data_IF_896660820575
#
_entry.id   IF_896660820575
#
_cell.length_a   1.000
_cell.length_b   1.000
_cell.length_c   1.000
_cell.angle_alpha   90.00
_cell.angle_beta   90.00
_cell.angle_gamma   90.00
#
_symmetry.space_group_name_H-M   'P 1'
#
loop_
_entity.id
_entity.type
_entity.pdbx_description
1 polymer ?
#
# COMPACT_ATOMS: atom_id res chain seq x y z
N UNK A 1 11.54 -11.43 -22.99
CA UNK A 1 12.76 -11.03 -21.86
C UNK A 1 11.71 -9.96 -21.27
N UNK A 2 11.76 -10.42 -20.03
CA UNK A 2 11.03 -9.28 -19.15
C UNK A 2 12.08 -8.13 -18.92
N UNK A 3 11.08 -7.23 -19.35
CA UNK A 3 11.99 -6.14 -18.99
C UNK A 3 12.43 -5.91 -17.58
N UNK A 4 13.69 -5.89 -17.29
CA UNK A 4 14.24 -5.74 -15.66
C UNK A 4 14.02 -4.40 -15.12
N UNK A 5 13.83 -3.36 -16.12
CA UNK A 5 13.21 -2.25 -16.09
C UNK A 5 11.74 -1.77 -15.42
N UNK A 6 11.04 -2.63 -16.15
CA UNK A 6 9.78 -2.17 -15.36
C UNK A 6 9.35 -3.24 -14.43
N UNK A 7 10.11 -3.95 -13.73
CA UNK A 7 9.86 -4.68 -12.52
C UNK A 7 10.45 -3.30 -12.04
N UNK A 8 11.65 -3.11 -12.05
CA UNK A 8 12.21 -2.09 -11.22
C UNK A 8 11.20 -0.78 -10.75
N UNK A 9 10.32 -0.08 -12.14
CA UNK A 9 9.26 0.91 -12.18
C UNK A 9 8.39 0.61 -10.89
N UNK A 10 8.07 -0.66 -10.98
CA UNK A 10 6.54 -1.70 -10.06
C UNK A 10 7.24 -1.52 -8.96
N UNK A 11 8.24 -1.94 -8.17
CA UNK A 11 9.08 -1.38 -7.36
C UNK A 11 8.62 -0.46 -6.71
N UNK A 12 9.71 0.52 -7.07
CA UNK A 12 9.79 2.07 -7.19
C UNK A 12 8.47 3.14 -6.60
N UNK A 13 7.53 2.77 -7.56
CA UNK A 13 5.83 2.89 -7.36
C UNK A 13 5.20 2.46 -6.06
N UNK A 14 5.32 0.89 -5.81
CA UNK A 14 5.20 0.37 -4.51
C UNK A 14 5.87 1.11 -3.23
N UNK A 15 6.48 1.07 -3.49
CA UNK A 15 7.69 1.78 -2.18
C UNK A 15 7.86 3.10 -1.72
N UNK A 16 7.19 3.76 -2.82
CA UNK A 16 7.24 5.03 -2.99
C UNK A 16 5.42 5.52 -2.23
N UNK A 17 4.92 4.37 -2.92
CA UNK A 17 3.01 4.42 -2.08
C UNK A 17 3.34 4.01 -0.64
N UNK A 18 4.28 3.35 -0.55
CA UNK A 18 4.46 3.03 1.19
C UNK A 18 4.99 4.10 2.30
N UNK A 19 5.72 4.69 1.53
CA UNK A 19 6.28 5.87 2.45
C UNK A 19 5.11 6.66 2.24
N UNK A 20 4.14 6.96 1.44
CA UNK A 20 3.15 7.49 1.61
C UNK A 20 1.65 7.15 2.91
N UNK A 21 1.57 6.35 3.02
CA UNK A 21 0.81 5.32 3.93
C UNK A 21 1.29 5.71 4.90
N UNK A 22 2.92 5.27 5.30
CA UNK A 22 3.47 5.85 6.72
C UNK A 22 3.30 7.34 6.79
N UNK A 23 3.55 8.42 6.19
CA UNK A 23 3.31 9.46 6.20
C UNK A 23 2.04 10.36 6.46
N UNK A 24 1.13 9.57 5.75
CA UNK A 24 -0.51 9.66 6.30
C UNK A 24 -0.62 9.31 7.29
N UNK A 25 0.12 8.16 7.94
CA UNK A 25 -0.26 7.42 8.95
C UNK A 25 0.34 8.68 10.41
N UNK A 26 1.03 9.16 9.93
CA UNK A 26 2.22 9.77 11.13
C UNK A 26 1.68 11.50 11.11
N UNK A 27 0.92 12.14 10.25
CA UNK A 27 0.09 12.60 9.99
C UNK A 27 -0.70 13.53 11.08
N UNK A 28 -1.17 14.61 11.45
CA UNK A 28 -2.04 15.19 12.49
C UNK A 28 -3.04 15.26 12.00
N UNK A 29 -3.49 15.37 10.90
CA UNK A 29 -4.20 15.93 9.91
C UNK A 29 -5.46 15.10 9.25
N UNK A 30 -6.43 14.23 9.88
CA UNK A 30 -6.91 13.59 9.30
C UNK A 30 -8.03 14.42 8.73
N UNK A 31 -8.86 15.11 9.72
CA UNK A 31 -9.92 15.67 10.08
C UNK A 31 -9.80 17.43 10.42
N UNK A 32 -10.31 18.06 9.59
CA UNK A 32 -9.87 19.54 10.03
C UNK A 32 -11.02 20.44 10.30
N UNK A 33 -11.19 20.93 11.02
CA UNK A 33 -12.85 22.06 11.65
C UNK A 33 -11.96 23.29 11.45
N UNK A 34 -12.53 24.09 10.94
CA UNK A 34 -12.39 25.67 10.91
C UNK A 34 -13.23 26.39 11.31
N UNK A 35 -12.98 26.81 12.62
CA UNK A 35 -14.03 27.35 13.52
C UNK A 35 -13.74 29.14 12.80
N UNK A 36 -14.49 29.28 11.85
CA UNK A 36 -14.92 30.48 12.08
C UNK A 36 -15.98 31.02 12.63
N UNK A 37 -15.53 31.53 13.77
CA UNK A 37 -16.80 32.36 14.89
C UNK A 37 -17.19 34.04 14.05
N UNK A 38 -18.27 34.60 14.53
CA UNK A 38 -18.65 35.40 13.77
C UNK A 38 -17.47 36.75 14.06
N UNK A 39 -16.57 36.21 15.32
CA UNK A 39 -15.30 37.59 15.19
C UNK A 39 -14.16 36.84 14.58
N UNK A 40 -14.08 37.43 13.55
CA UNK A 40 -12.49 37.12 13.09
C UNK A 40 -11.10 37.15 13.89
N UNK A 41 -11.46 37.58 15.20
CA UNK A 41 -10.26 37.51 16.48
C UNK A 41 -9.79 35.96 17.03
N UNK A 42 -11.02 35.13 16.63
CA UNK A 42 -10.61 34.23 17.23
C UNK A 42 -10.82 32.58 16.14
N UNK A 43 -10.57 33.26 15.08
CA UNK A 43 -10.17 31.58 14.29
C UNK A 43 -9.09 30.85 14.63
N UNK A 44 -9.93 29.75 15.26
CA UNK A 44 -9.06 28.08 15.74
C UNK A 44 -9.66 27.31 14.77
N UNK A 45 -7.80 26.71 14.29
CA UNK A 45 -8.07 25.28 13.26
C UNK A 45 -7.89 24.54 14.43
N UNK A 46 -8.92 22.87 14.24
CA UNK A 46 -8.65 22.18 15.23
C UNK A 46 -8.41 21.00 14.44
N UNK A 47 -7.09 20.35 14.22
CA UNK A 47 -6.88 19.18 13.49
C UNK A 47 -6.81 17.75 14.12
N UNK A 48 -7.59 16.98 13.70
CA UNK A 48 -7.71 15.84 14.40
C UNK A 48 -6.87 14.30 13.39
N UNK A 49 -6.09 13.80 14.25
CA UNK A 49 -5.14 13.19 13.85
C UNK A 49 -5.45 11.61 14.14
N UNK A 50 -4.46 10.27 13.46
CA UNK A 50 -4.81 8.85 14.07
C UNK A 50 -4.27 9.14 15.96
N UNK A 51 -3.08 9.85 16.06
CA UNK A 51 -2.00 9.53 16.99
C UNK A 51 -2.34 11.27 17.97
N UNK A 52 -2.88 12.46 17.81
CA UNK A 52 -3.04 13.43 18.16
C UNK A 52 -3.94 14.42 17.56
N UNK A 53 -3.93 15.01 18.41
CA UNK A 53 -5.33 15.93 18.49
C UNK A 53 -4.11 17.82 18.16
N UNK A 54 -4.38 18.74 17.36
CA UNK A 54 -3.54 19.71 17.28
C UNK A 54 -4.62 20.94 17.15
N UNK A 55 -4.29 22.01 18.05
CA UNK A 55 -5.14 23.37 17.75
C UNK A 55 -4.31 24.54 17.19
N UNK A 56 -4.77 25.14 16.06
CA UNK A 56 -4.19 26.29 16.07
C UNK A 56 -4.54 27.40 16.33
N UNK A 57 -3.95 28.43 17.28
CA UNK A 57 -4.33 29.45 17.53
C UNK A 57 -4.19 30.88 16.43
N UNK A 58 -5.12 32.46 17.06
CA UNK A 58 -4.75 33.10 15.91
C UNK A 58 -3.63 33.82 16.07
N UNK A 59 -2.53 33.49 16.93
CA UNK A 59 -1.51 33.55 17.05
C UNK A 59 -0.42 32.60 16.08
N UNK A 60 -0.84 31.84 15.49
CA UNK A 60 -0.34 30.93 14.61
C UNK A 60 0.64 29.96 15.47
N UNK A 61 0.46 29.88 16.26
CA UNK A 61 1.02 28.40 17.68
C UNK A 61 0.14 27.45 17.54
N UNK A 62 0.98 26.41 17.33
CA UNK A 62 0.43 25.36 17.29
C UNK A 62 0.35 24.46 18.18
N UNK A 63 -0.20 23.58 19.27
CA UNK A 63 -0.34 23.25 19.91
C UNK A 63 -1.15 21.49 20.12
N UNK A 64 -0.21 20.51 19.97
CA UNK A 64 -0.22 19.31 19.76
C UNK A 64 -0.47 18.44 20.78
N UNK A 65 -1.81 17.92 21.27
CA UNK A 65 -1.83 16.75 22.38
C UNK A 65 -2.24 15.14 22.07
N UNK A 66 -1.39 14.52 22.55
CA UNK A 66 -1.32 12.89 21.86
C UNK A 66 -2.55 12.61 22.64
N UNK A 67 -3.31 11.72 22.49
CA UNK A 67 -4.92 10.83 23.21
C UNK A 67 -3.86 10.53 24.60
N UNK A 68 -4.92 10.52 25.65
CA UNK A 68 -4.29 10.35 27.28
C UNK A 68 -4.86 8.88 27.39
N UNK A 69 -5.82 8.10 26.41
CA UNK A 69 -5.97 6.87 26.56
C UNK A 69 -6.31 6.41 25.51
N UNK A 70 -6.10 5.30 25.13
CA UNK A 70 -6.33 4.24 23.56
C UNK A 70 -7.74 3.72 23.72
N UNK A 71 -8.33 3.45 25.29
CA UNK A 71 -9.44 2.72 25.14
C UNK A 71 -10.95 3.96 24.93
N UNK A 72 -10.66 5.12 25.17
CA UNK A 72 -11.91 5.89 25.37
C UNK A 72 -12.04 6.30 24.02
N UNK A 73 -11.11 6.17 23.35
CA UNK A 73 -11.29 6.50 21.78
C UNK A 73 -12.53 5.89 21.09
N UNK A 74 -13.70 6.52 20.41
CA UNK A 74 -14.19 5.71 19.32
C UNK A 74 -13.33 4.46 18.55
N UNK A 75 -14.59 3.52 18.60
CA UNK A 75 -14.18 1.89 18.04
C UNK A 75 -13.87 2.28 16.46
N UNK A 76 -14.08 3.52 15.82
CA UNK A 76 -13.86 3.60 14.51
C UNK A 76 -12.37 4.29 14.10
N UNK A 77 -12.27 4.43 15.29
CA UNK A 77 -10.99 4.94 14.71
C UNK A 77 -9.82 3.91 15.32
N UNK A 78 -10.08 3.63 16.83
CA UNK A 78 -8.76 2.22 17.00
C UNK A 78 -9.02 1.16 15.62
N UNK A 79 -10.16 0.63 15.23
CA UNK A 79 -10.16 0.15 13.69
C UNK A 79 -9.49 0.74 12.28
N UNK A 80 -9.70 2.12 12.49
CA UNK A 80 -8.26 2.69 11.47
C UNK A 80 -6.90 2.32 11.78
N UNK A 81 -6.52 2.81 13.18
CA UNK A 81 -5.13 2.79 13.05
C UNK A 81 -4.90 1.18 13.15
N UNK A 82 -5.25 0.16 13.67
CA UNK A 82 -5.05 -1.31 13.43
C UNK A 82 -4.83 -1.62 12.21
N UNK A 83 -5.38 -1.28 10.84
CA UNK A 83 -5.91 -1.56 9.79
C UNK A 83 -4.26 -0.41 9.31
N UNK A 84 -4.25 0.83 9.55
CA UNK A 84 -3.23 1.35 8.77
C UNK A 84 -1.73 0.79 9.53
N UNK A 85 -1.55 0.27 10.83
CA UNK A 85 -0.39 -0.12 11.42
C UNK A 85 -0.01 -1.49 10.42
N UNK A 86 -1.20 -2.28 10.24
CA UNK A 86 -1.12 -3.71 9.59
C UNK A 86 -0.81 -3.65 8.31
N UNK A 87 -1.20 -2.50 7.61
CA UNK A 87 -0.03 -2.00 6.11
C UNK A 87 0.86 -1.59 6.46
N UNK A 88 1.10 -0.89 7.17
CA UNK A 88 2.49 -0.68 6.74
C UNK A 88 3.15 -1.27 7.10
N UNK A 89 2.72 -2.79 8.29
CA UNK A 89 3.77 -3.68 8.51
C UNK A 89 3.80 -4.90 7.31
N UNK A 90 2.68 -4.71 6.90
CA UNK A 90 2.77 -5.67 5.59
C UNK A 90 3.52 -5.01 4.39
N UNK A 91 3.64 -3.98 3.93
CA UNK A 91 4.62 -3.37 2.76
C UNK A 91 6.07 -3.53 3.57
N UNK A 92 6.07 -3.21 4.53
CA UNK A 92 7.79 -3.62 5.14
C UNK A 92 7.89 -4.62 5.06
N UNK A 93 7.51 -5.90 5.18
CA UNK A 93 7.71 -7.25 4.81
C UNK A 93 7.82 -7.37 3.18
N UNK A 94 6.68 -6.60 2.76
CA UNK A 94 6.49 -6.94 0.77
C UNK A 94 7.99 -6.13 0.59
N UNK A 95 8.16 -4.66 0.96
CA UNK A 95 9.53 -4.38 0.49
C UNK A 95 10.48 -5.40 0.49
N UNK A 96 10.92 -5.79 1.87
CA UNK A 96 11.82 -6.84 1.91
C UNK A 96 11.93 -8.08 0.84
N UNK A 97 11.02 -8.74 0.70
CA UNK A 97 10.54 -9.75 -0.13
C UNK A 97 10.22 -9.59 -1.70
N UNK A 98 10.42 -8.30 -1.63
CA UNK A 98 10.03 -7.67 -3.23
C UNK A 98 11.75 -7.46 -3.54
N UNK A 99 12.58 -6.93 -2.50
CA UNK A 99 14.29 -6.58 -2.91
C UNK A 99 14.87 -7.83 -3.09
N UNK A 100 14.51 -8.70 -2.46
CA UNK A 100 15.29 -10.34 -2.63
C UNK A 100 14.69 -11.08 -3.65
N UNK A 101 13.87 -10.54 -4.19
CA UNK A 101 13.25 -11.19 -5.68
C UNK A 101 13.56 -10.55 -7.04
N UNK A 102 14.29 -9.31 -6.26
CA UNK A 102 14.83 -8.46 -8.23
C UNK A 102 15.92 -9.21 -8.41
N UNK A 103 16.34 -9.05 -9.92
CA UNK A 103 17.58 -9.30 -10.70
C UNK A 103 18.33 -8.47 -10.17
N UNK A 104 18.78 -7.44 -10.10
CA UNK A 104 19.72 -6.53 -9.63
C UNK A 104 20.34 -6.91 -8.27
N UNK A 105 20.07 -7.85 -7.26
CA UNK A 105 20.66 -8.58 -6.13
C UNK A 105 21.34 -9.79 -6.36
N UNK A 106 22.31 -9.94 -6.46
CA UNK A 106 23.16 -11.47 -6.99
C UNK A 106 22.72 -12.74 -5.33
N UNK A 107 21.95 -12.47 -4.61
CA UNK A 107 21.94 -12.43 -2.99
C UNK A 107 21.13 -14.34 -3.22
N UNK A 108 20.62 -14.66 -4.30
CA UNK A 108 20.26 -16.23 -4.24
C UNK A 108 20.85 -16.70 -6.23
N UNK A 109 21.59 -17.90 -5.68
CA UNK A 109 22.03 -18.14 -7.01
C UNK A 109 20.96 -18.38 -8.12
N UNK A 110 21.75 -18.36 -9.27
CA UNK A 110 21.14 -18.39 -10.33
C UNK A 110 19.62 -19.39 -11.48
N UNK A 111 18.64 -19.07 -9.89
CA UNK A 111 17.87 -19.45 -10.42
C UNK A 111 16.65 -18.61 -10.78
N UNK A 112 16.14 -18.21 -12.11
CA UNK A 112 15.40 -17.12 -12.30
C UNK A 112 14.26 -17.30 -11.68
N UNK A 113 13.90 -18.74 -12.06
CA UNK A 113 12.52 -18.64 -11.34
C UNK A 113 12.14 -18.57 -9.83
N UNK A 114 12.41 -19.07 -9.42
CA UNK A 114 12.95 -18.90 -7.92
C UNK A 114 12.78 -16.92 -7.64
N UNK A 115 13.55 -16.06 -8.16
CA UNK A 115 13.60 -15.25 -8.08
C UNK A 115 12.31 -13.72 -8.65
N UNK A 116 11.55 -14.84 -9.96
CA UNK A 116 10.59 -14.15 -10.26
C UNK A 116 9.40 -14.64 -9.34
N UNK A 117 9.33 -15.84 -8.45
CA UNK A 117 7.79 -16.35 -7.29
C UNK A 117 8.12 -15.13 -6.12
N UNK A 118 9.56 -14.90 -5.82
CA UNK A 118 9.57 -13.96 -5.18
C UNK A 118 9.16 -12.77 -4.92
N UNK A 119 9.47 -11.89 -6.86
CA UNK A 119 9.12 -10.72 -6.75
C UNK A 119 7.44 -10.62 -7.19
N UNK A 120 6.87 -11.61 -7.06
CA UNK A 120 5.17 -11.88 -7.55
C UNK A 120 4.96 -11.93 -6.07
N UNK A 121 5.11 -12.77 -4.90
CA UNK A 121 4.79 -12.64 -3.71
C UNK A 121 5.42 -11.13 -3.03
N UNK A 122 5.99 -10.62 -3.00
CA UNK A 122 6.23 -9.30 -2.60
C UNK A 122 5.10 -8.44 -3.50
N UNK A 123 4.92 -8.40 -4.88
CA UNK A 123 3.85 -7.51 -5.25
C UNK A 123 2.66 -8.12 -4.64
N UNK A 124 2.66 -9.34 -4.24
CA UNK A 124 1.10 -9.62 -3.66
C UNK A 124 0.71 -9.09 -2.21
N UNK A 125 1.97 -9.09 -1.81
CA UNK A 125 1.83 -8.41 -0.31
C UNK A 125 1.68 -7.36 -0.41
N UNK A 126 2.56 -6.42 -1.45
CA UNK A 126 2.16 -4.82 -1.86
C UNK A 126 0.84 -4.32 -2.14
N UNK A 127 0.26 -5.46 -2.65
CA UNK A 127 -1.47 -4.89 -3.07
C UNK A 127 -2.07 -5.44 -1.96
N UNK A 128 -2.04 -6.22 -1.03
CA UNK A 128 -3.25 -6.41 0.33
C UNK A 128 -2.96 -5.68 1.40
N UNK A 129 -1.33 -4.38 1.20
CA UNK A 129 -1.35 -4.03 2.09
C UNK A 129 -1.60 -2.43 1.84
N UNK A 130 -1.87 -2.38 0.29
CA UNK A 130 -2.40 -0.98 -0.09
C UNK A 130 -3.92 -1.48 -0.34
N UNK A 131 -4.57 -2.29 -0.70
CA UNK A 131 -6.30 -2.11 -0.02
C UNK A 131 -6.62 -2.38 0.89
N UNK A 132 -6.03 -2.45 2.51
CA UNK A 132 -5.87 -2.66 3.75
C UNK A 132 -5.86 -1.05 4.00
N UNK A 133 -4.92 -0.08 3.59
CA UNK A 133 -4.93 1.55 3.38
C UNK A 133 -5.85 2.02 3.00
N UNK A 134 -6.41 1.58 1.90
CA UNK A 134 -7.36 2.16 1.25
C UNK A 134 -8.63 2.05 1.72
N UNK A 135 -9.32 0.84 2.20
CA UNK A 135 -9.84 0.50 3.15
C UNK A 135 -10.12 1.73 4.59
N UNK A 136 -9.42 1.25 5.34
CA UNK A 136 -8.90 2.37 6.22
C UNK A 136 -9.48 3.71 6.13
N UNK A 137 -8.53 4.39 4.91
CA UNK A 137 -8.39 5.79 4.46
C UNK A 137 -10.25 6.18 4.45
N UNK A 138 -10.91 5.33 3.24
CA UNK A 138 -12.11 5.16 2.96
C UNK A 138 -12.77 5.24 3.77
N UNK A 139 -12.76 4.09 5.40
CA UNK A 139 -14.06 4.02 6.16
C UNK A 139 -13.40 5.10 6.97
N UNK A 140 -12.65 5.39 7.85
CA UNK A 140 -12.59 6.99 7.77
C UNK A 140 -13.03 8.27 7.46
N UNK A 141 -12.98 8.49 6.30
CA UNK A 141 -13.34 9.10 5.25
C UNK A 141 -14.92 9.32 5.29
N UNK A 142 -15.70 8.43 5.05
CA UNK A 142 -17.30 7.87 5.28
C UNK A 142 -17.68 8.53 6.54
N UNK A 143 -16.74 8.35 7.70
CA UNK A 143 -17.51 8.72 9.13
C UNK A 143 -17.61 10.09 9.03
N UNK A 144 -16.41 10.90 8.62
CA UNK A 144 -16.32 12.30 8.60
C UNK A 144 -17.16 12.78 7.71
N UNK A 145 -17.71 12.33 6.50
CA UNK A 145 -18.84 12.79 5.58
C UNK A 145 -20.21 12.63 6.55
N UNK A 146 -20.01 11.30 7.35
CA UNK A 146 -21.50 11.29 7.70
C UNK A 146 -21.74 12.55 9.23
N UNK A 147 -20.57 12.81 10.10
CA UNK A 147 -20.87 13.94 10.61
C UNK A 147 -21.14 14.93 10.07
N UNK A 148 -20.42 15.51 8.87
CA UNK A 148 -20.74 16.49 8.24
C UNK A 148 -22.00 16.51 7.89
N UNK A 149 -22.65 15.42 7.39
CA UNK A 149 -23.79 15.63 6.55
C UNK A 149 -25.33 15.69 7.63
N UNK A 150 -24.60 15.20 8.66
CA UNK A 150 -25.73 14.88 10.32
C UNK A 150 -26.54 16.57 10.28
N UNK A 151 -28.00 16.44 10.34
CA UNK A 151 -28.27 17.76 10.86
C UNK A 151 -28.34 17.89 12.23
N UNK A 152 -28.30 17.28 13.14
CA UNK A 152 -28.08 17.29 14.62
C UNK A 152 -26.83 18.07 15.09
N UNK A 153 -25.72 18.11 14.11
CA UNK A 153 -24.80 18.52 14.69
C UNK A 153 -24.40 19.69 14.13
N UNK A 154 -23.90 20.96 15.45
CA UNK A 154 -24.16 22.39 15.20
C UNK A 154 -22.84 22.51 13.90
N UNK A 155 -23.37 23.75 12.92
CA UNK A 155 -22.41 24.33 12.35
C UNK A 155 -20.79 24.62 12.96
N UNK A 156 -20.95 24.44 13.95
CA UNK A 156 -19.41 25.08 14.82
C UNK A 156 -18.65 23.85 14.60
N UNK A 157 -18.72 22.26 14.96
CA UNK A 157 -18.18 21.29 14.83
C UNK A 157 -18.05 20.51 14.12
N UNK A 158 -18.76 21.12 12.49
CA UNK A 158 -18.26 20.33 11.18
C UNK A 158 -16.80 20.02 10.95
N UNK A 159 -16.49 19.15 10.85
CA UNK A 159 -14.94 18.71 10.02
C UNK A 159 -15.42 18.10 8.57
N UNK A 160 -14.15 18.99 7.75
CA UNK A 160 -13.92 18.13 6.57
C UNK A 160 -12.82 17.36 6.70
N UNK A 161 -12.52 16.99 5.13
CA UNK A 161 -11.34 15.86 4.70
C UNK A 161 -10.40 16.63 4.81
N UNK A 162 -9.46 16.01 6.26
CA UNK A 162 -7.76 16.67 6.14
C UNK A 162 -6.66 16.07 5.33
N UNK A 163 -5.70 16.83 5.10
CA UNK A 163 -4.49 16.87 3.76
C UNK A 163 -4.37 14.81 4.15
N UNK A 164 -4.31 14.06 5.11
CA UNK A 164 -3.56 13.26 5.41
C UNK A 164 -4.35 11.93 5.04
N UNK A 165 -5.48 12.11 4.77
CA UNK A 165 -6.76 11.58 3.80
C UNK A 165 -6.20 11.55 2.57
N UNK A 166 -6.31 12.35 2.13
CA UNK A 166 -5.93 12.40 0.31
C UNK A 166 -4.73 12.25 0.19
N UNK A 167 -3.72 12.28 0.95
CA UNK A 167 -2.55 11.68 0.70
C UNK A 167 -2.50 10.46 0.84
N UNK A 168 -3.17 9.68 1.93
CA UNK A 168 -3.48 8.00 1.89
C UNK A 168 -4.33 7.64 0.78
N UNK A 169 -5.45 8.19 0.20
CA UNK A 169 -5.99 7.66 -0.85
C UNK A 169 -4.56 7.51 -1.94
N UNK A 170 -3.87 8.52 -2.35
CA UNK A 170 -2.71 8.59 -3.44
C UNK A 170 -2.11 7.60 -3.27
N UNK A 171 -1.57 7.67 -2.04
CA UNK A 171 -0.48 6.74 -1.48
C UNK A 171 -0.64 5.28 -1.72
N UNK A 172 -2.00 4.93 -1.34
CA UNK A 172 -2.58 3.25 -1.19
C UNK A 172 -3.15 3.08 -2.58
N UNK A 173 -3.55 3.70 -3.44
CA UNK A 173 -3.28 4.00 -5.33
C UNK A 173 -1.74 3.59 -5.74
N UNK A 174 -0.95 4.11 -5.51
CA UNK A 174 0.61 3.96 -6.16
C UNK A 174 0.92 2.44 -5.80
N UNK A 175 0.54 2.31 -4.49
CA UNK A 175 0.81 0.86 -3.74
C UNK A 175 0.49 -0.35 -4.41
N UNK A 176 -0.65 -0.26 -4.89
CA UNK A 176 -1.89 -1.50 -5.99
C UNK A 176 -1.31 -1.10 -7.10
N UNK A 177 -1.01 -0.01 -7.91
CA UNK A 177 -0.51 -0.31 -9.30
C UNK A 177 1.27 -0.68 -8.52
N UNK A 178 1.75 -0.19 -8.15
CA UNK A 178 3.20 -0.86 -8.05
C UNK A 178 3.16 -2.45 -7.91
N UNK A 179 2.01 -2.99 -7.01
CA UNK A 179 2.01 -4.21 -6.62
C UNK A 179 1.34 -5.12 -7.79
N UNK A 180 0.51 -4.38 -8.41
CA UNK A 180 0.42 -5.13 -9.61
C UNK A 180 1.31 -5.16 -10.62
N UNK A 181 1.73 -4.32 -11.12
CA UNK A 181 3.18 -4.00 -12.10
C UNK A 181 4.00 -5.32 -11.82
N UNK A 182 4.29 -5.31 -10.53
CA UNK A 182 5.39 -6.47 -10.02
C UNK A 182 4.56 -7.92 -10.41
N UNK A 183 3.59 -7.75 -9.91
CA UNK A 183 2.34 -9.33 -10.29
C UNK A 183 2.11 -9.73 -11.88
N UNK A 184 2.06 -9.06 -12.62
CA UNK A 184 1.47 -9.09 -14.45
C UNK A 184 3.35 -9.05 -15.18
N UNK A 185 3.95 -8.60 -14.39
CA UNK A 185 4.77 -8.19 -15.62
C UNK A 185 6.25 -9.66 -14.87
N UNK A 186 6.30 -10.71 -14.19
CA UNK A 186 7.26 -11.54 -14.19
C UNK A 186 6.74 -12.43 -15.03
N UNK A 187 7.65 -13.23 -15.74
CA UNK A 187 7.48 -14.10 -17.02
C UNK A 187 6.99 -15.32 -16.59
N UNK A 188 5.53 -15.04 -17.42
CA UNK A 188 5.04 -16.48 -17.26
C UNK A 188 5.85 -17.76 -17.51
N UNK A 189 6.09 -18.73 -16.67
CA UNK A 189 6.77 -19.77 -17.13
C UNK A 189 5.77 -20.62 -18.10
N UNK A 190 6.43 -20.60 -19.89
CA UNK A 190 6.16 -21.40 -20.05
C UNK A 190 6.39 -23.03 -19.67
N UNK A 191 5.37 -24.34 -19.43
CA UNK A 191 5.35 -25.25 -19.15
C UNK A 191 6.30 -25.48 -20.25
N UNK A 192 7.53 -26.04 -19.99
CA UNK A 192 8.51 -26.85 -20.58
C UNK A 192 7.96 -28.03 -20.80
N UNK A 193 7.08 -28.43 -21.99
CA UNK A 193 7.09 -30.16 -21.57
C UNK A 193 8.12 -30.78 -21.80
N UNK A 194 8.49 -31.71 -21.05
CA UNK A 194 10.15 -32.42 -21.32
C UNK A 194 9.71 -32.94 -22.80
N UNK A 195 11.14 -32.66 -23.00
CA UNK A 195 11.57 -33.71 -24.63
C UNK A 195 11.07 -34.64 -24.91
N UNK A 196 9.88 -34.84 -25.87
CA UNK A 196 9.56 -36.03 -26.22
C UNK A 196 10.86 -37.08 -25.93
N UNK A 197 11.09 -38.10 -25.71
CA UNK A 197 12.00 -38.98 -26.05
C UNK A 197 11.91 -38.71 -27.39
N UNK A 198 13.60 -39.13 -28.41
CA UNK A 198 13.22 -39.53 -29.71
C UNK A 198 12.98 -41.13 -29.34
N UNK A 199 12.22 -41.30 -30.41
CA UNK A 199 11.88 -42.82 -30.76
C UNK A 199 13.15 -43.40 -31.05
N UNK A 200 13.71 -44.68 -30.80
CA UNK A 200 14.82 -45.31 -31.93
C UNK A 200 14.27 -45.88 -33.20
N UNK A 201 15.42 -44.92 -33.93
CA UNK A 201 15.49 -45.84 -35.35
C UNK A 201 15.62 -46.83 -35.40
N UNK A 202 13.89 -47.49 -36.26
CA UNK A 202 14.90 -48.98 -36.25
C UNK A 202 15.35 -48.57 -37.44
N UNK A 203 16.98 -49.67 -37.15
CA UNK A 203 17.80 -50.13 -38.19
C UNK A 203 16.96 -50.90 -38.91
N UNK A 204 17.35 -50.56 -40.16
CA UNK A 204 16.77 -51.92 -41.36
C UNK A 204 17.79 -52.76 -41.24
N UNK A 205 17.55 -54.35 -40.76
CA UNK A 205 17.98 -55.13 -40.64
C UNK A 205 18.51 -55.45 -42.42
N UNK A 206 20.16 -55.47 -42.69
CA UNK A 206 20.14 -55.72 -43.92
C UNK A 206 20.14 -57.46 -43.80
N UNK A 207 19.58 -58.23 -44.79
CA UNK A 207 19.25 -59.71 -44.84
C UNK A 207 20.91 -60.05 -45.99
N UNK A 208 21.69 -60.59 -45.20
CA UNK A 208 22.94 -61.57 -45.80
C UNK A 208 21.96 -62.94 -46.75
N UNK A 209 21.85 -62.81 -48.07
CA UNK A 209 21.88 -63.72 -48.83
C UNK A 209 23.09 -64.50 -48.40
N UNK A 210 22.89 -66.03 -48.60
CA UNK A 210 24.18 -66.63 -48.51
C UNK A 210 23.65 -67.89 -49.97
N UNK A 211 24.18 -67.96 -50.98
CA UNK A 211 24.12 -68.60 -51.78
C UNK A 211 25.34 -69.71 -51.68
#
# INVERSE_FOLDING_TARGET
MANGGLQMLGFILAFIGWIGIVVSTAMPQWKISSYAGDNIVTAQAIYEGLWMSCVTQSTGQMQCKVYDSLLKLQGSLQATRALMVSSILLGLIGSFVAMIGMKCMKCLEDDEVKKSRMAILGGVIFLISGFAALVATSWYGNLVAQDFFNPYTPVNTRFEFGQALFIGWAASSLSILGGAFLCCWCPRQETSYPPTRPYPKCVPSTGKDYV
#
